data_IF_852901907549
#
_entry.id   IF_852901907549
#
_cell.length_a   1.000
_cell.length_b   1.000
_cell.length_c   1.000
_cell.angle_alpha   90.00
_cell.angle_beta   90.00
_cell.angle_gamma   90.00
#
_symmetry.space_group_name_H-M   'P 1'
#
loop_
_entity.id
_entity.type
_entity.pdbx_description
1 polymer ?
#
# COMPACT_ATOMS: atom_id res chain seq x y z
N UNK A 1 -7.08 13.32 69.60
CA UNK A 1 -6.03 13.68 68.66
C UNK A 1 -5.89 12.75 67.74
N UNK A 2 -6.84 12.90 66.65
CA UNK A 2 -6.65 12.51 65.47
C UNK A 2 -5.48 12.76 64.61
N UNK A 3 -4.99 12.12 64.32
CA UNK A 3 -3.66 12.18 63.53
C UNK A 3 -3.73 11.70 61.77
N UNK A 4 -4.27 13.11 61.30
CA UNK A 4 -4.12 13.37 59.73
C UNK A 4 -3.20 12.98 58.86
N UNK A 5 -3.18 11.41 58.55
CA UNK A 5 -1.47 11.73 57.54
C UNK A 5 -2.27 11.98 56.23
N UNK A 6 -0.80 13.12 56.04
CA UNK A 6 -1.19 13.75 54.32
C UNK A 6 -1.15 13.08 53.79
N UNK A 7 -2.17 12.65 52.49
CA UNK A 7 -1.75 11.85 51.05
C UNK A 7 -0.35 11.70 50.49
N UNK A 8 0.48 10.68 50.28
CA UNK A 8 1.74 10.64 49.89
C UNK A 8 1.47 10.95 48.20
N UNK A 9 2.63 11.59 47.87
CA UNK A 9 2.23 12.20 46.08
C UNK A 9 2.37 10.72 45.46
N UNK A 10 1.21 10.81 44.45
CA UNK A 10 1.30 9.98 43.66
C UNK A 10 2.92 9.87 42.72
N UNK A 11 3.24 8.99 42.36
CA UNK A 11 4.27 8.86 41.52
C UNK A 11 4.31 9.25 40.13
N UNK A 12 4.97 10.37 40.18
CA UNK A 12 5.14 10.80 38.81
C UNK A 12 5.56 9.91 37.94
N UNK A 13 5.14 10.10 36.57
CA UNK A 13 5.25 8.80 35.51
C UNK A 13 6.86 9.54 35.02
N UNK A 14 7.88 8.35 35.82
CA UNK A 14 9.39 8.00 35.85
C UNK A 14 10.02 8.40 34.31
N UNK A 15 10.44 9.09 34.14
CA UNK A 15 10.90 9.79 32.38
C UNK A 15 12.02 8.47 32.90
N UNK A 16 12.45 7.89 31.90
CA UNK A 16 13.04 6.58 32.17
C UNK A 16 14.48 6.93 31.69
N UNK A 17 15.72 7.43 32.48
CA UNK A 17 17.00 7.56 32.58
C UNK A 17 17.60 6.79 31.51
N UNK A 18 17.03 6.29 30.82
CA UNK A 18 17.70 6.03 29.58
C UNK A 18 18.27 6.62 28.33
N UNK A 19 18.08 7.79 28.63
CA UNK A 19 17.99 9.24 27.75
C UNK A 19 17.24 8.50 26.32
N UNK A 20 15.95 7.92 26.61
CA UNK A 20 14.70 7.85 25.32
C UNK A 20 13.62 8.57 25.73
N UNK A 21 13.13 10.03 25.11
CA UNK A 21 11.92 10.04 25.80
C UNK A 21 10.99 9.91 24.15
N UNK A 22 9.78 9.38 24.56
CA UNK A 22 9.03 9.54 23.35
C UNK A 22 9.19 10.85 22.24
N UNK A 23 9.26 11.70 22.77
CA UNK A 23 9.90 12.78 21.55
C UNK A 23 11.08 12.31 20.58
N UNK A 24 12.20 11.99 21.26
CA UNK A 24 13.15 11.37 20.86
C UNK A 24 13.10 10.41 19.75
N UNK A 25 12.70 9.68 20.40
CA UNK A 25 11.73 8.25 19.99
C UNK A 25 10.90 8.80 18.42
N UNK A 26 10.51 9.54 18.46
CA UNK A 26 9.71 10.43 17.30
C UNK A 26 10.55 10.88 16.35
N UNK A 27 11.22 12.20 16.68
CA UNK A 27 12.21 12.59 16.25
C UNK A 27 13.29 11.52 15.23
N UNK A 28 13.31 10.45 16.08
CA UNK A 28 14.71 9.37 15.31
C UNK A 28 13.50 9.05 14.39
N UNK A 29 12.54 8.41 14.51
CA UNK A 29 12.17 7.82 13.36
C UNK A 29 11.24 8.35 11.93
N UNK A 30 11.07 10.08 12.35
CA UNK A 30 10.47 10.89 11.61
C UNK A 30 11.98 11.61 10.63
N UNK A 31 13.01 11.50 10.87
CA UNK A 31 13.88 11.99 10.82
C UNK A 31 14.83 10.46 9.53
N UNK A 32 14.65 9.34 10.26
CA UNK A 32 15.03 8.47 9.56
C UNK A 32 14.18 7.77 8.39
N UNK A 33 12.98 8.26 8.53
CA UNK A 33 11.76 7.73 7.64
C UNK A 33 12.02 9.19 6.28
N UNK A 34 12.64 9.98 6.80
CA UNK A 34 12.50 11.45 5.77
C UNK A 34 13.81 11.45 4.74
N UNK A 35 15.15 10.62 5.65
CA UNK A 35 16.47 10.81 4.96
C UNK A 35 17.18 9.43 4.44
N UNK A 36 16.64 8.15 5.58
CA UNK A 36 17.08 6.88 5.49
C UNK A 36 18.64 7.01 5.82
N UNK A 37 18.95 8.18 6.64
CA UNK A 37 20.26 8.20 7.33
C UNK A 37 19.81 7.63 8.64
N UNK A 38 20.86 6.80 8.99
CA UNK A 38 20.71 6.86 10.69
C UNK A 38 21.60 7.73 11.82
N UNK A 39 22.65 8.16 11.26
CA UNK A 39 23.53 9.18 11.71
C UNK A 39 22.81 10.44 11.93
N UNK A 40 21.93 11.04 10.86
CA UNK A 40 21.30 12.14 11.02
C UNK A 40 20.13 11.84 11.31
N UNK A 41 19.36 10.84 11.66
CA UNK A 41 18.48 10.43 12.63
C UNK A 41 18.69 10.64 14.03
N UNK A 42 20.10 10.02 14.43
CA UNK A 42 20.93 9.69 15.73
C UNK A 42 21.07 11.40 16.16
N UNK A 43 21.73 12.16 15.38
CA UNK A 43 21.82 13.74 15.72
C UNK A 43 20.69 14.52 15.93
N UNK A 44 19.89 14.34 14.91
CA UNK A 44 18.89 14.65 15.35
C UNK A 44 17.73 14.52 16.55
N UNK A 45 17.53 13.40 16.90
CA UNK A 45 16.94 13.10 18.25
C UNK A 45 18.02 13.41 19.84
N UNK A 46 19.82 13.74 19.26
CA UNK A 46 20.54 13.82 20.35
C UNK A 46 20.69 12.71 20.82
N UNK A 47 20.64 11.49 20.29
CA UNK A 47 21.07 9.96 20.76
C UNK A 47 22.46 9.44 20.38
N UNK A 48 23.08 8.85 20.39
CA UNK A 48 24.12 8.02 20.25
C UNK A 48 23.87 6.84 19.13
N UNK A 49 24.43 6.56 18.09
CA UNK A 49 24.39 5.28 17.03
C UNK A 49 23.99 4.03 18.17
N UNK A 50 25.28 3.69 18.85
CA UNK A 50 25.08 2.54 20.01
C UNK A 50 23.99 2.55 20.54
N UNK A 51 23.08 3.70 21.36
CA UNK A 51 22.23 4.05 22.00
C UNK A 51 20.96 3.50 21.16
N UNK A 52 21.09 3.65 19.79
CA UNK A 52 19.83 3.49 19.33
C UNK A 52 19.48 2.19 18.86
N UNK A 53 20.53 1.36 18.50
CA UNK A 53 20.33 -0.14 17.80
C UNK A 53 20.26 -1.00 19.51
N UNK A 54 21.12 -0.35 20.68
CA UNK A 54 21.02 -1.11 21.66
C UNK A 54 19.45 -0.84 21.89
N UNK A 55 18.35 0.13 22.07
CA UNK A 55 16.71 0.16 22.08
C UNK A 55 15.97 -0.93 21.44
N UNK A 56 16.65 -0.71 19.50
CA UNK A 56 15.86 -1.43 19.10
C UNK A 56 15.87 -3.05 18.92
N UNK A 57 16.98 -3.36 20.15
CA UNK A 57 17.39 -4.98 20.01
C UNK A 57 16.60 -5.41 21.14
N UNK A 58 16.12 -4.72 22.11
CA UNK A 58 15.33 -4.81 23.74
C UNK A 58 14.28 -4.98 23.76
N UNK A 59 13.99 -5.54 24.72
CA UNK A 59 12.17 -6.42 24.48
C UNK A 59 11.08 -5.35 24.81
N UNK A 60 11.64 -4.24 24.97
CA UNK A 60 10.99 -3.08 25.92
C UNK A 60 10.98 -2.08 24.47
N UNK A 61 11.59 -2.14 23.50
CA UNK A 61 12.03 -1.60 22.10
C UNK A 61 11.22 -1.98 20.91
N UNK A 62 10.48 -3.17 21.15
CA UNK A 62 9.67 -3.99 20.31
C UNK A 62 9.01 -3.20 19.20
N UNK A 63 8.49 -1.80 19.83
CA UNK A 63 7.23 -1.17 19.08
C UNK A 63 8.49 -0.01 18.18
N UNK A 64 9.42 0.34 19.18
CA UNK A 64 10.93 1.70 17.91
C UNK A 64 11.48 0.53 17.05
N UNK A 65 11.63 -0.80 17.43
CA UNK A 65 12.16 -1.52 16.00
C UNK A 65 11.48 -1.68 15.12
N UNK A 66 9.47 -1.70 15.19
CA UNK A 66 8.81 -2.06 14.29
C UNK A 66 8.91 -0.72 13.34
N UNK A 67 8.71 0.57 14.14
CA UNK A 67 8.85 1.77 13.79
C UNK A 67 10.03 1.96 12.93
N UNK A 68 11.01 1.09 13.26
CA UNK A 68 12.64 1.40 13.11
C UNK A 68 12.18 1.22 11.27
N UNK A 69 11.70 0.06 10.96
CA UNK A 69 11.65 -0.88 9.78
C UNK A 69 10.28 0.02 9.10
N UNK A 70 9.40 0.44 9.46
CA UNK A 70 8.58 1.19 8.67
C UNK A 70 9.01 2.37 7.84
N UNK A 71 9.76 2.76 9.07
CA UNK A 71 10.77 4.14 8.39
C UNK A 71 11.81 4.05 7.31
N UNK A 72 12.79 2.91 7.97
CA UNK A 72 13.48 2.31 6.17
C UNK A 72 12.37 2.38 4.96
N UNK A 73 11.18 1.79 4.99
CA UNK A 73 10.50 1.33 4.06
C UNK A 73 10.05 2.82 3.40
N UNK A 74 9.70 3.91 4.18
CA UNK A 74 8.93 4.92 3.87
C UNK A 74 10.70 5.78 3.04
N UNK A 75 11.34 5.68 3.40
CA UNK A 75 12.71 6.21 3.02
C UNK A 75 13.23 5.51 1.61
N UNK A 76 13.29 4.28 1.62
CA UNK A 76 13.43 3.59 0.75
C UNK A 76 12.61 3.82 -0.48
N UNK A 77 11.17 4.03 -0.60
CA UNK A 77 10.08 4.25 -1.22
C UNK A 77 10.77 5.71 -1.73
N UNK A 78 11.26 6.77 -2.07
CA UNK A 78 11.68 8.10 -1.87
C UNK A 78 12.58 8.11 -2.54
N UNK A 79 13.90 7.09 -2.49
CA UNK A 79 14.99 6.54 -2.77
C UNK A 79 15.11 5.75 -4.28
N UNK A 80 14.03 5.08 -4.27
CA UNK A 80 14.01 4.08 -5.23
C UNK A 80 13.20 5.28 -6.18
N UNK A 81 12.16 6.21 -6.26
CA UNK A 81 11.64 7.26 -6.94
C UNK A 81 12.95 7.86 -7.69
N UNK A 82 13.98 8.76 -6.53
CA UNK A 82 14.85 9.54 -7.30
C UNK A 82 15.77 8.71 -8.42
N UNK A 83 16.13 7.29 -8.00
CA UNK A 83 16.63 6.20 -8.45
C UNK A 83 16.18 5.87 -10.00
N UNK A 84 15.06 5.87 -10.21
CA UNK A 84 13.97 5.21 -10.81
C UNK A 84 13.62 6.62 -12.03
N UNK A 85 13.97 8.00 -11.54
CA UNK A 85 14.15 9.30 -12.38
C UNK A 85 15.07 9.22 -13.40
N UNK A 86 16.30 8.81 -12.27
CA UNK A 86 17.81 9.02 -13.01
C UNK A 86 18.15 7.82 -14.05
N UNK A 87 17.48 6.81 -13.81
CA UNK A 87 17.53 5.41 -14.70
C UNK A 87 16.90 6.09 -16.09
N UNK A 88 15.78 6.22 -15.83
CA UNK A 88 15.17 6.72 -16.87
C UNK A 88 15.56 7.94 -17.50
N UNK A 89 15.94 9.31 -16.75
CA UNK A 89 16.53 10.65 -17.43
C UNK A 89 18.11 10.33 -18.07
N UNK A 90 18.59 9.57 -17.22
CA UNK A 90 20.04 9.28 -17.48
C UNK A 90 20.54 10.31 -16.42
N UNK A 91 21.94 10.67 -16.48
CA UNK A 91 22.98 11.39 -15.36
C UNK A 91 24.17 11.83 -16.62
N UNK A 92 24.27 13.27 -16.02
CA UNK A 92 25.40 14.27 -17.00
C UNK A 92 26.72 14.30 -15.98
N UNK A 93 27.60 13.58 -16.84
CA UNK A 93 29.45 13.05 -16.35
C UNK A 93 29.81 14.70 -16.89
N UNK A 94 30.34 15.57 -16.21
CA UNK A 94 31.04 15.82 -16.79
C UNK A 94 32.86 16.02 -16.54
N UNK A 95 33.21 15.91 -17.84
CA UNK A 95 34.91 14.93 -17.92
C UNK A 95 34.93 16.34 -17.65
N UNK A 96 36.36 17.09 -16.89
CA UNK A 96 37.32 18.13 -17.34
C UNK A 96 38.43 17.47 -17.77
N UNK A 97 39.01 17.83 -18.78
CA UNK A 97 39.88 17.20 -19.48
C UNK A 97 41.42 18.56 -19.16
N UNK A 98 42.27 18.73 -18.31
CA UNK A 98 43.23 19.34 -17.74
C UNK A 98 42.37 21.11 -17.79
N UNK A 99 43.33 21.93 -17.12
CA UNK A 99 43.51 23.49 -17.20
C UNK A 99 42.88 24.05 -18.45
N UNK A 100 43.62 23.90 -19.75
CA UNK A 100 43.34 24.25 -20.77
C UNK A 100 42.59 23.83 -21.79
N UNK A 101 41.98 22.51 -21.79
CA UNK A 101 41.56 21.90 -22.33
C UNK A 101 39.74 21.19 -22.12
N UNK A 102 38.98 22.27 -21.98
CA UNK A 102 37.48 22.33 -22.09
C UNK A 102 36.67 21.12 -20.87
N UNK A 103 35.33 21.37 -20.87
CA UNK A 103 34.47 20.53 -20.50
C UNK A 103 33.81 19.84 -21.27
N UNK A 104 33.87 18.61 -21.02
CA UNK A 104 32.99 17.68 -21.91
C UNK A 104 31.93 16.99 -20.97
N UNK A 105 30.82 17.70 -21.24
CA UNK A 105 29.55 16.70 -20.68
C UNK A 105 28.90 15.90 -21.88
N UNK A 106 28.91 14.43 -20.49
CA UNK A 106 28.10 13.19 -21.50
C UNK A 106 26.82 13.12 -20.90
N UNK A 107 25.86 13.13 -21.31
CA UNK A 107 24.67 12.07 -21.02
C UNK A 107 24.66 10.98 -21.20
N UNK A 108 24.80 9.71 -19.76
CA UNK A 108 24.48 8.59 -19.58
C UNK A 108 23.47 8.26 -19.29
N UNK A 109 22.71 6.66 -19.61
CA UNK A 109 21.83 6.00 -19.43
C UNK A 109 22.44 5.09 -18.86
N UNK A 110 22.11 4.37 -17.27
CA UNK A 110 23.17 3.36 -16.30
C UNK A 110 22.02 2.21 -16.74
N UNK A 111 22.04 1.62 -17.10
CA UNK A 111 21.68 0.24 -17.68
C UNK A 111 21.57 -0.75 -16.51
N UNK A 112 22.41 -0.82 -16.09
CA UNK A 112 22.51 -1.71 -14.78
C UNK A 112 21.43 -1.27 -13.58
N UNK A 113 21.70 0.00 -13.04
CA UNK A 113 20.71 1.04 -12.61
C UNK A 113 19.30 0.61 -13.09
N UNK A 114 19.15 0.51 -14.23
CA UNK A 114 17.71 0.54 -14.79
C UNK A 114 16.95 -1.15 -14.74
N UNK A 115 18.01 -2.27 -15.13
CA UNK A 115 17.92 -3.61 -14.51
C UNK A 115 17.39 -3.63 -12.99
N UNK A 116 18.33 -3.31 -12.39
CA UNK A 116 18.18 -3.35 -11.02
C UNK A 116 16.87 -2.54 -10.14
N UNK A 117 16.31 -1.85 -10.46
CA UNK A 117 14.86 -1.09 -10.62
C UNK A 117 13.84 -1.71 -10.82
N UNK A 118 14.29 -2.54 -12.33
CA UNK A 118 13.00 -3.62 -12.71
C UNK A 118 13.02 -4.48 -11.43
N UNK A 119 14.36 -5.16 -11.32
CA UNK A 119 14.10 -6.22 -10.52
C UNK A 119 13.84 -6.26 -8.94
N UNK A 120 13.48 -5.09 -8.59
CA UNK A 120 12.87 -4.61 -7.03
C UNK A 120 11.38 -4.54 -7.23
N UNK A 121 10.96 -3.78 -8.34
CA UNK A 121 9.63 -3.50 -8.59
C UNK A 121 8.94 -5.34 -8.49
N UNK A 122 9.60 -5.94 -9.14
CA UNK A 122 8.94 -7.21 -9.34
C UNK A 122 9.02 -7.97 -7.87
N UNK A 123 10.08 -7.39 -7.00
CA UNK A 123 9.86 -8.33 -5.57
C UNK A 123 9.61 -7.57 -4.48
N UNK A 124 8.79 -6.47 -5.33
CA UNK A 124 7.85 -5.57 -4.50
C UNK A 124 6.03 -6.01 -4.79
N UNK A 125 5.79 -6.45 -6.15
CA UNK A 125 4.76 -7.04 -6.58
C UNK A 125 4.46 -8.29 -5.60
N UNK A 126 6.25 -9.41 -5.43
CA UNK A 126 6.00 -10.15 -4.17
C UNK A 126 5.77 -9.86 -2.82
N UNK A 127 4.11 -10.46 -2.90
CA UNK A 127 4.04 -9.93 -1.29
C UNK A 127 4.82 -10.99 -0.47
N UNK A 128 4.94 -9.85 0.54
CA UNK A 128 5.69 -10.81 1.76
C UNK A 128 4.79 -11.38 2.64
N UNK A 129 5.58 -12.93 3.20
CA UNK A 129 4.56 -13.96 4.12
C UNK A 129 3.65 -13.28 4.76
N UNK A 130 2.31 -13.83 5.38
CA UNK A 130 1.73 -12.81 6.38
C UNK A 130 2.24 -13.32 7.83
N UNK A 131 2.27 -12.19 8.51
CA UNK A 131 2.45 -12.27 9.39
C UNK A 131 4.14 -12.12 9.89
N UNK A 132 5.20 -11.74 8.97
CA UNK A 132 6.24 -11.33 9.16
C UNK A 132 6.58 -9.90 9.54
N UNK A 133 7.77 -9.88 9.61
CA UNK A 133 8.14 -8.31 10.76
C UNK A 133 7.97 -7.65 9.54
N UNK A 134 8.53 -7.83 8.03
CA UNK A 134 8.27 -7.31 6.64
C UNK A 134 6.96 -6.69 6.23
N UNK A 135 5.60 -7.86 6.93
CA UNK A 135 4.74 -7.56 6.69
C UNK A 135 4.14 -6.44 7.93
N UNK A 136 4.41 -6.80 8.82
CA UNK A 136 3.88 -5.59 9.49
C UNK A 136 4.59 -3.93 10.26
N UNK A 137 5.88 -4.08 8.93
CA UNK A 137 6.42 -2.81 9.16
C UNK A 137 5.88 -1.85 7.87
N UNK A 138 5.50 -2.71 6.63
CA UNK A 138 4.29 -2.54 5.37
C UNK A 138 2.95 -1.67 6.40
N UNK A 139 2.45 -2.44 6.96
CA UNK A 139 0.93 -1.80 7.84
C UNK A 139 1.55 -0.49 8.21
N UNK A 140 2.49 -0.47 9.15
CA UNK A 140 2.53 0.74 10.05
C UNK A 140 3.35 1.99 8.56
N UNK A 141 4.38 1.61 7.61
CA UNK A 141 4.16 2.34 6.84
C UNK A 141 2.84 2.82 6.18
N UNK A 142 2.01 2.72 5.98
CA UNK A 142 0.74 3.14 5.41
C UNK A 142 0.48 4.25 6.09
N UNK A 143 0.66 4.07 7.72
CA UNK A 143 0.08 5.61 8.14
C UNK A 143 1.00 5.73 9.53
N UNK A 144 2.16 6.06 9.02
CA UNK A 144 3.26 5.82 9.92
C UNK A 144 3.19 7.22 10.75
N UNK A 145 2.12 8.32 10.72
CA UNK A 145 2.15 9.17 11.77
C UNK A 145 1.12 8.84 12.88
N UNK A 146 -0.17 8.28 12.61
CA UNK A 146 -0.81 7.81 13.38
C UNK A 146 -0.03 6.82 14.34
N UNK A 147 0.74 5.91 13.79
CA UNK A 147 1.89 5.03 14.26
C UNK A 147 2.47 5.63 15.51
N UNK A 148 3.27 6.96 14.92
CA UNK A 148 3.88 7.62 15.97
C UNK A 148 3.17 8.28 17.25
N UNK A 149 2.35 8.88 17.00
CA UNK A 149 1.29 9.56 17.86
C UNK A 149 0.69 8.53 18.81
N UNK A 150 0.50 7.03 18.99
CA UNK A 150 0.08 5.94 19.53
C UNK A 150 1.56 5.36 20.51
N UNK A 151 2.51 5.65 19.64
CA UNK A 151 3.83 5.20 20.55
C UNK A 151 4.98 6.23 21.05
N UNK A 152 4.66 6.89 20.63
CA UNK A 152 5.61 8.66 20.33
C UNK A 152 4.33 9.45 21.14
N UNK A 153 3.53 9.80 22.17
CA UNK A 153 2.63 11.22 21.96
C UNK A 153 3.34 12.10 22.18
N UNK A 154 3.42 13.36 21.27
CA UNK A 154 3.53 14.47 21.73
C UNK A 154 3.45 14.81 22.94
N UNK A 155 4.95 14.88 23.75
CA UNK A 155 4.60 15.56 25.24
C UNK A 155 4.20 17.53 25.02
N UNK A 156 2.73 17.85 24.38
CA UNK A 156 2.49 18.93 24.54
C UNK A 156 2.31 19.92 25.99
N UNK A 157 3.46 20.81 26.01
CA UNK A 157 3.56 21.31 27.34
C UNK A 157 2.15 21.89 27.99
N UNK A 158 1.56 21.12 29.26
CA UNK A 158 0.34 21.14 29.61
C UNK A 158 -0.06 22.89 29.84
N UNK A 159 0.95 24.27 29.62
CA UNK A 159 0.31 25.35 28.98
C UNK A 159 -0.22 25.45 27.83
N UNK A 160 0.66 24.74 26.87
CA UNK A 160 0.13 25.66 25.31
C UNK A 160 -1.23 24.59 25.37
N UNK A 161 -1.21 23.50 25.70
CA UNK A 161 -2.81 22.30 25.54
C UNK A 161 -4.26 22.88 25.91
N UNK A 162 -3.56 24.21 26.96
CA UNK A 162 -4.89 24.55 27.87
C UNK A 162 -5.39 25.58 27.27
N UNK A 163 -4.04 26.56 26.52
CA UNK A 163 -4.23 27.72 25.71
C UNK A 163 -5.03 27.28 24.39
N UNK A 164 -4.82 26.25 23.80
CA UNK A 164 -5.31 25.84 22.59
C UNK A 164 -6.28 25.28 22.86
N UNK A 165 -7.10 24.93 23.76
CA UNK A 165 -8.13 24.33 24.20
C UNK A 165 -9.12 25.65 24.86
N UNK A 166 -8.51 26.39 25.17
CA UNK A 166 -9.03 27.78 25.49
C UNK A 166 -9.39 28.46 24.38
N UNK A 167 -8.01 28.56 23.33
CA UNK A 167 -8.74 29.17 21.87
C UNK A 167 -9.86 28.45 21.20
N UNK A 168 -9.78 26.99 21.40
CA UNK A 168 -10.55 26.35 20.70
C UNK A 168 -12.29 26.81 20.89
N UNK A 169 -12.70 26.27 22.32
CA UNK A 169 -13.58 26.85 23.42
C UNK A 169 -13.95 28.07 22.92
N UNK A 170 -12.91 29.31 22.70
CA UNK A 170 -13.15 30.62 22.31
C UNK A 170 -14.05 30.38 20.99
N UNK A 171 -13.18 29.76 20.25
CA UNK A 171 -13.90 30.22 18.36
C UNK A 171 -15.21 29.52 18.47
N UNK A 172 -15.24 28.32 19.84
CA UNK A 172 -16.76 27.48 19.02
C UNK A 172 -17.56 28.39 20.54
N UNK A 173 -17.65 29.63 20.82
CA UNK A 173 -18.11 29.96 21.70
C UNK A 173 -19.12 29.33 22.92
N UNK A 174 -18.12 27.65 23.06
CA UNK A 174 -18.54 27.06 24.22
C UNK A 174 -17.89 28.45 25.50
N UNK A 175 -18.67 29.00 26.78
CA UNK A 175 -18.53 29.38 27.96
C UNK A 175 -17.68 28.29 28.95
N UNK A 176 -16.20 29.33 29.19
CA UNK A 176 -15.35 28.64 29.48
C UNK A 176 -15.56 28.14 31.40
N UNK A 177 -15.51 26.92 32.06
CA UNK A 177 -15.93 26.64 33.16
C UNK A 177 -14.96 27.36 34.18
N UNK A 178 -15.38 28.88 34.32
CA UNK A 178 -14.75 30.06 35.27
C UNK A 178 -15.51 30.66 35.90
N UNK A 179 -16.16 30.04 36.59
CA UNK A 179 -17.26 30.67 37.82
C UNK A 179 -17.19 29.97 39.11
N UNK A 180 -16.03 30.71 40.16
CA UNK A 180 -15.88 30.35 41.21
C UNK A 180 -17.22 30.65 41.97
N UNK A 181 -17.72 29.46 42.74
CA UNK A 181 -18.75 29.74 43.48
C UNK A 181 -18.29 30.00 44.81
N UNK A 182 -18.65 31.74 44.99
CA UNK A 182 -18.50 31.32 47.02
C UNK A 182 -18.97 31.22 47.93
N UNK A 183 -17.76 30.71 48.73
CA UNK A 183 -17.98 29.88 50.35
C UNK A 183 -19.71 30.67 50.59
N UNK A 184 -20.11 29.69 50.89
CA UNK A 184 -21.63 29.82 51.91
C UNK A 184 -21.77 28.58 52.94
N UNK A 185 -21.16 28.98 54.09
CA UNK A 185 -21.27 27.92 55.44
C UNK A 185 -22.63 27.95 55.86
N UNK A 186 -23.25 26.76 55.83
CA UNK A 186 -24.27 26.57 56.71
C UNK A 186 -24.88 25.06 56.69
N UNK A 187 -25.21 24.26 58.11
CA UNK A 187 -25.06 23.06 58.06
C UNK A 187 -26.83 22.81 58.27
N UNK A 188 -26.50 21.26 57.98
CA UNK A 188 -27.84 20.41 58.37
C UNK A 188 -28.34 19.92 57.50
N UNK A 189 -28.26 18.53 56.72
CA UNK A 189 -29.20 17.64 57.26
C UNK A 189 -30.21 16.80 56.26
N UNK A 190 -30.41 15.67 55.64
CA UNK A 190 -31.14 15.40 54.93
C UNK A 190 -30.89 13.81 54.24
N UNK A 191 -30.76 12.59 54.81
CA UNK A 191 -30.65 11.05 54.57
C UNK A 191 -31.75 10.65 53.58
N UNK A 192 -31.44 9.00 53.10
CA UNK A 192 -31.63 8.52 52.09
C UNK A 192 -31.64 9.15 50.43
N UNK A 193 -30.97 7.81 49.72
CA UNK A 193 -31.49 6.34 49.59
C UNK A 193 -30.47 6.28 48.74
N UNK A 194 -30.17 4.61 49.08
CA UNK A 194 -29.63 3.46 48.30
C UNK A 194 -30.05 2.57 47.87
N UNK A 195 -30.26 2.73 46.21
CA UNK A 195 -30.32 1.46 45.49
C UNK A 195 -29.88 2.06 43.74
N UNK A 196 -29.05 1.28 43.38
CA UNK A 196 -28.77 0.47 41.85
C UNK A 196 -29.29 1.40 40.63
N UNK A 197 -27.72 1.72 39.76
CA UNK A 197 -26.68 0.60 39.18
C UNK A 197 -25.91 0.92 38.38
N UNK A 198 -24.40 0.30 37.84
CA UNK A 198 -23.65 0.59 36.71
C UNK A 198 -23.56 2.18 35.75
N UNK A 199 -22.70 3.00 36.70
CA UNK A 199 -21.84 3.78 35.81
C UNK A 199 -20.93 3.03 34.76
N UNK A 200 -21.01 3.30 33.75
CA UNK A 200 -19.78 2.43 32.80
C UNK A 200 -18.64 3.36 33.16
N UNK A 201 -17.20 2.69 33.81
CA UNK A 201 -16.14 3.58 34.17
C UNK A 201 -15.68 4.00 32.91
N UNK A 202 -15.15 5.09 32.92
CA UNK A 202 -15.13 5.76 31.93
C UNK A 202 -13.86 5.17 30.81
N UNK A 203 -14.41 4.97 29.29
CA UNK A 203 -13.14 4.28 28.36
C UNK A 203 -12.27 5.32 28.12
N UNK A 204 -12.03 6.42 28.71
CA UNK A 204 -10.78 7.41 28.49
C UNK A 204 -9.56 7.00 29.39
N UNK A 205 -9.75 6.11 30.27
CA UNK A 205 -8.37 6.09 31.29
C UNK A 205 -8.17 4.93 31.35
N UNK A 206 -8.19 3.49 30.37
CA UNK A 206 -7.76 3.01 30.47
C UNK A 206 -6.58 2.73 28.78
N UNK A 207 -6.47 3.63 28.38
CA UNK A 207 -5.82 4.20 27.19
C UNK A 207 -4.42 4.33 27.53
N UNK A 208 -4.38 4.57 28.51
CA UNK A 208 -2.70 5.23 29.14
C UNK A 208 -1.96 4.19 29.74
N UNK A 209 -2.19 3.10 29.68
CA UNK A 209 -1.39 1.80 30.55
C UNK A 209 -1.01 0.93 29.37
N UNK A 210 -1.08 0.69 27.84
CA UNK A 210 -0.37 -0.36 27.16
C UNK A 210 1.03 -0.06 27.36
N UNK A 211 1.63 -1.52 27.18
CA UNK A 211 3.27 -1.21 26.81
C UNK A 211 3.57 -0.34 25.11
N UNK A 212 4.69 0.04 24.90
CA UNK A 212 4.57 0.23 23.22
C UNK A 212 4.47 -0.85 22.16
N UNK A 213 5.02 -1.98 23.17
CA UNK A 213 4.80 -3.47 22.28
C UNK A 213 2.99 -3.66 21.94
N UNK A 214 2.36 -3.64 23.08
CA UNK A 214 1.04 -3.76 22.79
C UNK A 214 0.19 -2.79 21.82
N UNK A 215 0.67 -1.43 22.01
CA UNK A 215 0.47 -0.09 21.61
C UNK A 215 0.52 -0.73 20.05
N UNK A 216 1.81 -1.04 19.75
CA UNK A 216 2.06 -1.37 18.30
C UNK A 216 1.17 -2.54 17.41
N UNK A 217 0.70 -3.86 18.68
CA UNK A 217 0.07 -4.96 18.02
C UNK A 217 -1.25 -4.67 17.74
N UNK A 218 -1.92 -4.16 18.36
CA UNK A 218 -3.15 -3.12 18.60
C UNK A 218 -3.54 -2.40 17.12
N UNK A 219 -2.72 -1.44 17.01
CA UNK A 219 -2.39 -0.80 15.70
C UNK A 219 -2.49 -1.75 14.60
N UNK A 220 -1.48 -2.49 14.59
CA UNK A 220 -1.84 -3.40 13.48
C UNK A 220 -2.58 -4.30 13.32
N UNK A 221 -3.29 -5.24 14.48
CA UNK A 221 -4.38 -5.87 14.56
C UNK A 221 -5.63 -4.88 13.52
N UNK A 222 -5.89 -3.63 14.28
CA UNK A 222 -6.62 -2.36 13.93
C UNK A 222 -6.32 -2.46 12.43
N UNK A 223 -5.42 -1.89 11.82
CA UNK A 223 -5.06 -2.02 10.45
C UNK A 223 -5.81 -2.96 9.28
N UNK A 224 -5.50 -4.13 10.02
CA UNK A 224 -5.36 -5.80 9.46
C UNK A 224 -6.94 -5.84 9.35
N UNK A 225 -7.72 -5.58 10.25
CA UNK A 225 -9.00 -5.95 10.24
C UNK A 225 -9.94 -4.83 9.52
N UNK A 226 -9.50 -3.36 9.19
CA UNK A 226 -9.66 -2.62 8.09
C UNK A 226 -9.27 -3.09 6.57
N UNK A 227 -8.31 -3.52 6.55
CA UNK A 227 -7.55 -3.76 4.77
C UNK A 227 -8.38 -5.27 4.99
N UNK A 228 -9.45 -6.09 5.93
CA UNK A 228 -9.76 -7.06 5.64
C UNK A 228 -10.85 -6.81 4.74
N UNK A 229 -11.86 -5.92 5.01
CA UNK A 229 -13.20 -5.12 4.45
C UNK A 229 -12.90 -5.04 3.36
N UNK A 230 -11.93 -4.45 2.89
CA UNK A 230 -11.68 -3.54 1.79
C UNK A 230 -10.95 -4.22 0.41
N UNK A 231 -10.65 -5.97 0.53
CA UNK A 231 -10.54 -6.57 -0.70
C UNK A 231 -11.57 -6.45 -1.61
N UNK A 232 -11.69 -5.24 -2.25
CA UNK A 232 -12.39 -5.04 -3.45
C UNK A 232 -12.13 -6.56 -4.39
N UNK A 233 -12.94 -6.89 -5.06
CA UNK A 233 -12.69 -7.85 -5.70
C UNK A 233 -11.29 -7.55 -7.12
N UNK A 234 -10.79 -8.18 -7.40
CA UNK A 234 -9.70 -7.23 -8.23
C UNK A 234 -10.20 -7.14 -9.44
N UNK A 235 -10.63 -5.89 -9.60
CA UNK A 235 -11.03 -5.05 -11.32
C UNK A 235 -10.45 -6.21 -12.25
N UNK A 236 -11.16 -7.47 -12.81
CA UNK A 236 -10.81 -8.11 -14.28
C UNK A 236 -9.74 -7.44 -15.09
N UNK A 237 -8.34 -6.95 -14.50
CA UNK A 237 -7.19 -6.13 -15.25
C UNK A 237 -6.68 -7.67 -16.07
N UNK A 238 -7.19 -7.47 -17.32
CA UNK A 238 -7.00 -8.11 -19.22
C UNK A 238 -6.35 -9.44 -18.85
N UNK A 239 -6.44 -10.75 -18.83
CA UNK A 239 -6.11 -11.52 -19.25
C UNK A 239 -4.93 -11.86 -19.71
N UNK A 240 -3.46 -11.60 -18.60
CA UNK A 240 -2.38 -11.66 -19.68
C UNK A 240 -1.45 -12.43 -18.33
N UNK A 241 -2.01 -12.90 -17.44
CA UNK A 241 -0.54 -13.19 -16.53
C UNK A 241 -1.68 -14.55 -15.37
N UNK A 242 -2.56 -15.18 -16.14
CA UNK A 242 -2.15 -16.74 -15.93
C UNK A 242 -1.05 -16.96 -16.02
N UNK A 243 -0.44 -17.97 -14.94
CA UNK A 243 0.62 -18.77 -15.64
C UNK A 243 -0.07 -19.37 -16.91
N UNK A 244 0.62 -19.70 -17.46
CA UNK A 244 0.41 -20.86 -18.72
C UNK A 244 0.44 -22.17 -17.94
N UNK A 245 -0.55 -22.69 -17.61
CA UNK A 245 -0.68 -23.99 -17.05
C UNK A 245 0.62 -24.83 -18.05
N UNK A 246 1.37 -25.74 -17.90
CA UNK A 246 2.30 -26.00 -18.52
C UNK A 246 1.65 -27.00 -19.85
N UNK A 247 2.18 -26.71 -21.13
CA UNK A 247 2.13 -27.84 -22.09
C UNK A 247 1.90 -29.16 -21.96
N UNK A 248 0.27 -29.18 -22.14
CA UNK A 248 0.05 -30.55 -21.82
C UNK A 248 0.22 -31.18 -23.40
N UNK A 249 1.17 -32.37 -23.33
CA UNK A 249 1.15 -33.10 -24.83
C UNK A 249 0.03 -33.83 -24.92
N UNK A 250 -1.21 -33.62 -25.99
CA UNK A 250 -2.13 -33.79 -26.22
C UNK A 250 -2.32 -35.26 -26.39
N UNK A 251 -0.99 -35.82 -26.96
CA UNK A 251 -1.22 -37.35 -27.49
C UNK A 251 -1.06 -37.80 -26.13
N UNK A 252 -0.52 -37.59 -25.11
CA UNK A 252 -1.07 -38.21 -24.06
C UNK A 252 -2.00 -39.00 -23.75
N UNK A 253 -3.36 -37.94 -23.41
CA UNK A 253 -4.26 -38.07 -22.89
C UNK A 253 -5.66 -38.39 -23.70
N UNK A 254 -6.36 -39.09 -22.53
CA UNK A 254 -7.55 -39.96 -23.55
C UNK A 254 -8.48 -39.18 -24.21
N UNK A 255 -8.80 -39.73 -25.99
CA UNK A 255 -9.14 -38.66 -26.73
C UNK A 255 -9.98 -37.73 -26.58
N UNK A 256 -11.14 -37.94 -25.92
CA UNK A 256 -12.26 -36.93 -25.69
C UNK A 256 -11.68 -36.05 -24.97
N UNK A 257 -10.39 -36.11 -24.00
CA UNK A 257 -9.71 -35.01 -22.87
C UNK A 257 -8.83 -34.59 -24.16
N UNK A 258 -8.44 -34.93 -25.29
CA UNK A 258 -7.26 -34.41 -25.92
C UNK A 258 -8.07 -33.25 -26.85
N UNK A 259 -9.03 -33.89 -27.60
CA UNK A 259 -10.27 -33.01 -28.28
C UNK A 259 -10.97 -31.71 -27.28
N UNK A 260 -11.11 -31.61 -25.98
CA UNK A 260 -11.34 -30.70 -25.11
C UNK A 260 -10.50 -29.60 -25.06
N UNK A 261 -9.11 -29.84 -25.20
CA UNK A 261 -7.89 -29.20 -25.24
C UNK A 261 -7.51 -28.73 -26.43
N UNK A 262 -8.14 -29.15 -28.08
CA UNK A 262 -7.66 -28.30 -29.35
C UNK A 262 -7.92 -26.62 -28.80
N UNK A 263 -6.47 -26.06 -29.26
CA UNK A 263 -6.52 -24.70 -29.41
C UNK A 263 -7.39 -23.75 -30.34
N UNK A 264 -8.27 -24.43 -31.11
CA UNK A 264 -9.00 -23.83 -31.76
C UNK A 264 -8.80 -23.20 -33.05
N UNK A 265 -8.78 -21.58 -33.14
CA UNK A 265 -8.77 -20.92 -34.07
C UNK A 265 -7.41 -20.03 -33.42
N UNK A 266 -6.69 -20.11 -34.70
CA UNK A 266 -5.39 -18.64 -34.36
C UNK A 266 -5.28 -17.75 -35.68
N UNK A 267 -4.71 -17.10 -35.48
CA UNK A 267 -4.07 -16.35 -36.71
C UNK A 267 -2.45 -16.64 -36.74
N UNK A 268 -1.70 -17.12 -38.08
CA UNK A 268 -0.27 -17.15 -38.12
C UNK A 268 0.35 -16.37 -38.66
N UNK A 269 1.20 -15.45 -38.39
CA UNK A 269 1.41 -14.14 -38.82
C UNK A 269 2.55 -14.85 -40.15
N UNK A 270 3.21 -15.82 -39.99
CA UNK A 270 4.36 -16.27 -41.05
C UNK A 270 3.57 -16.33 -42.36
N UNK A 271 2.02 -17.32 -42.59
CA UNK A 271 1.34 -17.13 -43.67
C UNK A 271 0.38 -16.66 -44.03
N UNK A 272 0.01 -15.35 -43.35
CA UNK A 272 -0.48 -14.37 -43.31
C UNK A 272 -2.16 -15.27 -43.07
N UNK A 273 -2.63 -16.44 -42.46
CA UNK A 273 -3.73 -17.25 -42.73
C UNK A 273 -4.28 -17.40 -41.56
N UNK A 274 -5.37 -17.89 -41.17
CA UNK A 274 -6.34 -18.51 -39.78
C UNK A 274 -6.09 -20.00 -40.21
N UNK A 275 -5.73 -20.40 -38.86
CA UNK A 275 -5.19 -21.60 -38.69
C UNK A 275 -6.38 -22.29 -37.82
N UNK A 276 -6.62 -23.84 -37.63
CA UNK A 276 -6.94 -24.56 -36.80
C UNK A 276 -6.52 -25.61 -36.67
N UNK A 277 -6.49 -26.48 -35.65
CA UNK A 277 -6.28 -28.30 -34.84
C UNK A 277 -7.85 -29.16 -35.15
N UNK A 278 -8.93 -28.16 -35.09
CA UNK A 278 -9.73 -29.16 -35.82
C UNK A 278 -9.56 -29.61 -37.19
N UNK A 279 -9.93 -31.32 -37.10
CA UNK A 279 -9.46 -31.67 -38.45
C UNK A 279 -10.31 -31.42 -39.19
N UNK A 280 -9.59 -31.56 -40.81
CA UNK A 280 -10.27 -31.44 -41.96
C UNK A 280 -11.45 -32.05 -42.46
N UNK A 281 -12.69 -31.26 -43.04
CA UNK A 281 -13.95 -31.75 -43.35
C UNK A 281 -13.67 -32.87 -44.48
N UNK A 282 -14.38 -33.60 -44.61
CA UNK A 282 -14.64 -34.43 -46.44
C UNK A 282 -14.34 -33.62 -47.35
N UNK A 283 -13.87 -33.67 -48.38
CA UNK A 283 -13.23 -33.12 -49.36
C UNK A 283 -12.70 -31.82 -49.38
N UNK A 284 -11.77 -31.33 -48.05
CA UNK A 284 -10.78 -30.35 -47.56
C UNK A 284 -9.56 -30.18 -49.24
N UNK A 285 -9.46 -29.21 -49.67
CA UNK A 285 -8.81 -28.63 -50.31
C UNK A 285 -8.02 -27.80 -49.95
N UNK A 286 -7.39 -27.28 -48.86
CA UNK A 286 -6.49 -26.60 -48.55
C UNK A 286 -5.46 -26.68 -47.92
N UNK A 287 -4.56 -25.73 -47.48
CA UNK A 287 -3.22 -26.18 -46.78
C UNK A 287 -3.32 -27.32 -45.51
N UNK A 288 -2.90 -28.29 -44.76
CA UNK A 288 -2.93 -28.72 -43.76
C UNK A 288 -1.25 -29.73 -43.52
N UNK A 289 -1.12 -29.53 -42.08
CA UNK A 289 -0.05 -30.55 -42.10
C UNK A 289 0.02 -32.00 -42.05
N UNK A 290 1.16 -32.27 -42.78
CA UNK A 290 1.05 -33.40 -43.43
C UNK A 290 1.27 -34.65 -42.23
N UNK A 291 1.29 -34.76 -41.53
CA UNK A 291 0.89 -35.72 -40.10
C UNK A 291 -0.31 -35.56 -39.31
N UNK A 292 -0.68 -36.31 -40.10
CA UNK A 292 -2.35 -36.11 -39.81
C UNK A 292 -2.61 -36.91 -37.86
N UNK A 293 -1.77 -38.09 -37.60
CA UNK A 293 -1.49 -38.27 -36.05
C UNK A 293 -0.43 -37.64 -35.24
N UNK A 294 -0.31 -36.23 -35.42
CA UNK A 294 0.36 -35.79 -34.38
C UNK A 294 -0.79 -34.61 -34.15
N UNK A 295 -1.42 -35.20 -32.89
CA UNK A 295 -2.64 -34.04 -32.22
C UNK A 295 -1.91 -32.88 -32.14
N UNK A 296 -0.63 -32.62 -31.55
CA UNK A 296 -0.02 -31.43 -30.96
C UNK A 296 0.75 -30.31 -32.18
N UNK A 297 0.65 -31.22 -33.37
CA UNK A 297 1.39 -30.81 -33.95
C UNK A 297 0.53 -30.57 -35.60
N UNK A 298 -1.03 -30.91 -35.45
CA UNK A 298 -1.96 -30.80 -36.80
C UNK A 298 -2.16 -29.71 -36.56
N UNK A 299 -2.07 -29.18 -37.70
CA UNK A 299 -2.86 -27.66 -38.24
C UNK A 299 -3.50 -27.61 -39.95
N UNK A 300 -3.98 -27.12 -40.07
CA UNK A 300 -5.03 -26.66 -41.28
C UNK A 300 -5.14 -25.22 -41.39
N UNK A 301 -5.55 -24.68 -42.68
CA UNK A 301 -6.94 -23.63 -43.52
C UNK A 301 -8.17 -23.77 -42.54
N UNK A 302 -8.75 -22.81 -42.37
CA UNK A 302 -10.16 -22.85 -42.12
C UNK A 302 -10.81 -22.74 -44.00
N UNK A 303 -11.79 -23.69 -43.80
CA UNK A 303 -12.96 -23.55 -45.08
C UNK A 303 -13.40 -22.51 -45.13
N UNK A 304 -13.83 -21.85 -46.45
CA UNK A 304 -14.84 -20.83 -46.12
C UNK A 304 -15.96 -20.37 -46.00
N UNK A 305 -16.56 -21.64 -45.43
CA UNK A 305 -17.37 -21.63 -44.16
C UNK A 305 -17.41 -21.21 -43.07
N UNK A 306 -16.00 -21.84 -42.46
CA UNK A 306 -15.30 -21.64 -41.29
C UNK A 306 -14.93 -20.22 -40.90
N UNK A 307 -14.66 -19.78 -42.31
CA UNK A 307 -13.99 -18.50 -42.06
C UNK A 307 -15.16 -16.99 -41.94
N UNK A 308 -16.40 -17.74 -42.64
CA UNK A 308 -17.53 -17.03 -42.90
C UNK A 308 -17.96 -16.98 -41.38
N UNK A 309 -18.15 -17.84 -40.73
CA UNK A 309 -18.61 -18.06 -39.51
C UNK A 309 -17.69 -17.69 -38.42
N UNK A 310 -16.46 -16.92 -38.57
CA UNK A 310 -15.68 -16.36 -37.36
C UNK A 310 -15.50 -14.93 -37.70
N UNK A 311 -15.66 -14.40 -39.31
CA UNK A 311 -16.15 -12.87 -39.18
C UNK A 311 -17.23 -12.57 -39.02
N UNK A 312 -18.67 -13.54 -38.83
CA UNK A 312 -19.92 -12.96 -38.37
C UNK A 312 -19.63 -13.33 -36.28
N UNK A 313 -18.84 -14.32 -36.08
CA UNK A 313 -18.64 -13.99 -34.82
C UNK A 313 -17.98 -12.91 -34.35
N UNK A 314 -17.15 -12.63 -35.00
CA UNK A 314 -16.18 -11.33 -34.55
C UNK A 314 -17.08 -9.92 -35.00
N UNK A 315 -17.51 -9.99 -36.02
CA UNK A 315 -18.92 -8.58 -36.07
C UNK A 315 -19.41 -8.53 -35.26
N UNK A 316 -20.47 -9.50 -34.56
CA UNK A 316 -21.52 -9.37 -33.31
C UNK A 316 -20.37 -8.79 -32.49
N UNK A 317 -19.12 -8.91 -31.73
CA UNK A 317 -18.17 -8.62 -30.87
C UNK A 317 -18.05 -7.53 -30.89
N UNK A 318 -17.63 -7.05 -32.07
CA UNK A 318 -17.37 -5.48 -32.46
C UNK A 318 -18.59 -4.67 -32.05
N UNK A 319 -19.77 -4.84 -32.46
CA UNK A 319 -20.93 -3.89 -33.19
C UNK A 319 -20.87 -3.03 -31.99
N UNK A 320 -21.04 -3.61 -30.24
CA UNK A 320 -21.38 -2.69 -29.49
C UNK A 320 -20.12 -1.94 -29.48
N UNK A 321 -18.88 -1.88 -29.49
CA UNK A 321 -17.99 -1.27 -29.55
C UNK A 321 -18.22 -0.03 -30.46
N UNK A 322 -18.56 -0.23 -32.10
CA UNK A 322 -18.23 0.17 -32.74
C UNK A 322 -19.92 1.65 -32.61
N UNK A 323 -21.00 0.98 -32.15
CA UNK A 323 -22.28 1.91 -31.49
C UNK A 323 -21.71 2.77 -30.29
N UNK A 324 -20.94 1.93 -29.63
CA UNK A 324 -20.15 2.98 -28.93
C UNK A 324 -19.71 4.36 -29.10
N UNK A 325 -19.00 3.90 -29.81
CA UNK A 325 -17.50 4.80 -31.05
C UNK A 325 -18.40 6.27 -31.49
N UNK A 326 -19.49 5.25 -32.03
CA UNK A 326 -20.33 6.31 -33.22
C UNK A 326 -21.16 7.20 -32.56
N UNK A 327 -21.82 6.68 -31.19
CA UNK A 327 -22.62 7.66 -30.05
C UNK A 327 -21.18 8.75 -29.75
N UNK A 328 -20.42 8.44 -29.27
CA UNK A 328 -19.15 9.20 -28.82
C UNK A 328 -18.88 10.28 -29.65
N UNK A 329 -18.48 9.77 -31.02
CA UNK A 329 -18.31 10.78 -32.14
C UNK A 329 -19.72 11.84 -32.05
N UNK A 330 -20.53 11.18 -32.26
CA UNK A 330 -21.77 12.04 -32.34
C UNK A 330 -22.10 12.73 -31.78
N UNK A 331 -21.44 12.79 -30.23
CA UNK A 331 -21.51 13.60 -29.04
C UNK A 331 -20.91 14.60 -29.14
N UNK A 332 -19.38 14.67 -29.81
CA UNK A 332 -18.08 15.36 -29.91
C UNK A 332 -18.21 16.54 -30.79
N UNK A 333 -18.64 15.88 -32.04
CA UNK A 333 -19.16 16.17 -33.40
C UNK A 333 -20.47 17.48 -33.02
N UNK A 334 -21.15 17.13 -31.95
CA UNK A 334 -22.81 17.69 -32.04
C UNK A 334 -23.41 17.21 -32.97
N UNK A 335 -23.64 16.18 -33.89
CA UNK A 335 -24.71 15.92 -34.15
C UNK A 335 -25.68 15.28 -33.54
N UNK A 336 -25.52 14.78 -32.23
CA UNK A 336 -26.74 14.18 -31.77
C UNK A 336 -27.78 14.88 -31.31
N UNK A 337 -27.25 16.45 -31.87
CA UNK A 337 -28.42 17.67 -31.58
C UNK A 337 -29.62 17.77 -32.94
N UNK A 338 -29.10 17.08 -33.80
CA UNK A 338 -29.87 17.56 -34.86
C UNK A 338 -31.52 16.04 -35.08
N UNK A 339 -31.42 15.19 -34.87
CA UNK A 339 -32.48 13.76 -34.67
C UNK A 339 -33.64 14.44 -33.39
N UNK A 340 -33.52 15.65 -32.76
CA UNK A 340 -34.83 15.97 -32.08
C UNK A 340 -35.62 17.43 -32.59
N UNK A 341 -35.17 17.44 -33.81
CA UNK A 341 -36.32 18.66 -34.12
C UNK A 341 -36.47 18.08 -35.76
N UNK A 342 -37.52 17.70 -35.76
CA UNK A 342 -38.41 16.51 -37.07
C UNK A 342 -39.53 16.92 -36.37
#
# INVERSE_FOLDING_TARGET
MTCQFPPLPTPAQQIRADGWSPARQRTFLETLAATGIIRTACDAAAITTRSAYALRIRRDGAAFRLGWDAAILIARARLADDLLARALTGHEEVIRKDMDAGEITRHRHDNRLAMSMLSRLDRMADSPPEGSDAALARVVAQDFAAYLDLICPEQRMPDQAMELAAAEADRLGLASPGGEPLALDGEEAGLLDAASSDAPLGLEQTATALSPGASAALFVAARMALSGRDKAQPYPLDDRCELRLPPVDRATLPPAQAAARLRGIWWDEEREAWRTDYPAPPDFDGDESDDIYDIDGYERDLTPQEEDALAARQALQRRPYEDAAARARDVFFGFAALDGSG
#
